data_IF_339194730754
#
_entry.id   IF_339194730754
#
_cell.length_a   1.000
_cell.length_b   1.000
_cell.length_c   1.000
_cell.angle_alpha   90.00
_cell.angle_beta   90.00
_cell.angle_gamma   90.00
#
_symmetry.space_group_name_H-M   'P 1'
#
loop_
_entity.id
_entity.type
_entity.pdbx_description
1 polymer ?
#
# COMPACT_ATOMS: atom_id res chain seq x y z
N UNK A 1 28.40 -8.06 -12.44
CA UNK A 1 27.67 -6.99 -11.66
C UNK A 1 26.70 -7.78 -10.80
N UNK A 2 27.30 -7.95 -9.10
CA UNK A 2 26.17 -8.26 -8.58
C UNK A 2 25.11 -7.88 -8.49
N UNK A 3 24.05 -8.78 -8.35
CA UNK A 3 22.40 -8.50 -7.77
C UNK A 3 22.14 -8.43 -6.39
N UNK A 4 22.37 -7.07 -6.31
CA UNK A 4 22.15 -6.86 -4.66
C UNK A 4 20.74 -6.75 -4.34
N UNK A 5 19.89 -7.76 -3.17
CA UNK A 5 18.88 -7.55 -3.03
C UNK A 5 18.45 -6.39 -2.65
N UNK A 6 16.75 -6.11 -2.75
CA UNK A 6 16.41 -4.58 -1.86
C UNK A 6 16.09 -4.88 -0.65
N UNK A 7 16.49 -6.24 -0.19
CA UNK A 7 16.47 -6.53 1.69
C UNK A 7 17.73 -6.17 2.04
N UNK A 8 19.05 -6.54 1.14
CA UNK A 8 20.22 -5.60 1.42
C UNK A 8 20.53 -4.16 1.24
N UNK A 9 20.00 -3.54 0.56
CA UNK A 9 20.13 -2.02 0.83
C UNK A 9 19.48 -1.58 1.78
N UNK A 10 17.89 -2.10 2.33
CA UNK A 10 17.19 -1.94 3.31
C UNK A 10 18.32 -2.20 4.29
N UNK A 11 18.76 -2.96 4.68
CA UNK A 11 20.06 -3.59 5.88
C UNK A 11 20.89 -2.60 6.14
N UNK A 12 21.38 -2.15 4.90
CA UNK A 12 23.02 -1.47 4.65
C UNK A 12 21.98 0.13 5.39
N UNK A 13 20.73 0.49 5.24
CA UNK A 13 20.81 1.63 5.18
C UNK A 13 20.41 2.10 6.80
N UNK A 14 19.77 1.32 7.11
CA UNK A 14 18.97 0.62 8.91
C UNK A 14 20.41 0.89 9.45
N UNK A 15 21.57 0.11 9.16
CA UNK A 15 22.48 -0.07 9.74
C UNK A 15 23.16 1.34 10.24
N UNK A 16 23.27 1.76 8.80
CA UNK A 16 23.85 3.11 8.72
C UNK A 16 22.92 4.78 9.89
N UNK A 17 21.70 4.61 8.91
CA UNK A 17 20.93 5.33 10.25
C UNK A 17 21.33 5.12 11.36
N UNK A 18 21.11 3.98 12.13
CA UNK A 18 21.45 3.67 13.24
C UNK A 18 22.73 3.69 14.16
N UNK A 19 23.73 4.33 13.21
CA UNK A 19 25.16 5.06 13.40
C UNK A 19 26.19 4.31 13.09
N UNK A 20 26.28 3.32 12.35
CA UNK A 20 27.53 2.82 11.72
C UNK A 20 27.46 3.30 10.65
N UNK A 21 29.08 3.62 10.80
CA UNK A 21 29.88 4.31 9.62
C UNK A 21 29.79 3.55 8.41
N UNK A 22 29.50 4.17 7.03
CA UNK A 22 29.95 3.66 5.80
C UNK A 22 30.92 2.48 5.78
N UNK A 23 31.95 2.58 6.45
CA UNK A 23 33.53 1.96 6.50
C UNK A 23 32.86 0.14 7.04
N UNK A 24 32.57 0.94 8.24
CA UNK A 24 32.22 -0.58 9.36
C UNK A 24 30.54 -1.61 8.57
N UNK A 25 29.80 -0.67 7.83
CA UNK A 25 28.91 -0.84 6.88
C UNK A 25 29.46 -2.35 5.66
N UNK A 26 30.41 -1.19 4.93
CA UNK A 26 31.17 -2.04 3.83
C UNK A 26 31.80 -3.36 4.29
N UNK A 27 32.12 -3.43 5.60
CA UNK A 27 33.01 -4.41 6.41
C UNK A 27 31.88 -5.64 7.01
N UNK A 28 30.67 -4.99 7.88
CA UNK A 28 29.86 -5.81 8.13
C UNK A 28 28.95 -6.66 6.99
N UNK A 29 28.87 -6.02 5.65
CA UNK A 29 27.54 -6.53 5.14
C UNK A 29 28.67 -7.30 3.75
N UNK A 30 30.28 -7.45 3.87
CA UNK A 30 31.05 -7.50 2.95
C UNK A 30 30.70 -7.21 1.71
N UNK A 31 30.58 -5.66 1.10
CA UNK A 31 30.88 -5.30 0.15
C UNK A 31 31.16 -4.12 -0.33
N UNK A 32 31.55 -3.34 -1.43
CA UNK A 32 32.06 -2.22 -1.34
C UNK A 32 31.73 -1.02 -0.85
N UNK A 33 32.62 -0.39 -0.46
CA UNK A 33 32.33 1.22 -0.06
C UNK A 33 31.06 2.14 -0.67
N UNK A 34 31.75 1.81 -2.46
CA UNK A 34 31.20 2.36 -3.52
C UNK A 34 29.33 1.79 -3.62
N UNK A 35 29.65 0.58 -3.29
CA UNK A 35 28.06 0.18 -3.05
C UNK A 35 27.13 0.22 -1.71
N UNK A 36 27.93 0.32 -0.49
CA UNK A 36 27.37 0.93 0.54
C UNK A 36 26.84 2.52 0.41
N UNK A 37 27.71 3.29 -0.75
CA UNK A 37 27.51 4.53 -1.04
C UNK A 37 26.12 4.98 -1.74
N UNK A 38 26.20 3.68 -2.62
CA UNK A 38 25.16 4.07 -3.69
C UNK A 38 23.71 3.37 -2.49
N UNK A 39 23.66 2.16 -1.70
CA UNK A 39 22.55 1.79 -0.93
C UNK A 39 21.87 3.03 -0.21
N UNK A 40 23.23 4.04 0.45
CA UNK A 40 22.58 4.99 1.02
C UNK A 40 22.18 5.74 0.51
N UNK A 41 22.32 6.22 -0.83
CA UNK A 41 21.85 7.35 -1.67
C UNK A 41 20.59 6.89 -2.77
N UNK A 42 20.66 5.56 -2.48
CA UNK A 42 19.08 4.92 -3.48
C UNK A 42 18.14 4.09 -2.88
N UNK A 43 17.05 4.11 -2.65
CA UNK A 43 16.05 2.91 -1.64
C UNK A 43 15.99 1.74 -1.77
N UNK A 44 16.47 1.33 -3.43
CA UNK A 44 16.51 -0.12 -3.88
C UNK A 44 17.58 0.65 -5.47
N UNK A 45 18.14 -0.45 -5.39
CA UNK A 45 19.13 -0.72 -6.72
C UNK A 45 19.03 0.14 -7.50
N UNK A 46 19.84 0.70 -8.34
CA UNK A 46 19.56 1.88 -9.24
C UNK A 46 19.44 0.75 -10.38
N UNK A 47 18.60 0.10 -10.86
CA UNK A 47 18.11 -1.08 -12.56
C UNK A 47 18.31 0.36 -13.31
N UNK A 48 18.22 0.16 -14.82
CA UNK A 48 18.50 0.83 -16.13
C UNK A 48 17.73 2.01 -15.94
N UNK A 49 18.14 3.23 -15.34
CA UNK A 49 17.39 4.29 -15.54
C UNK A 49 17.32 4.79 -17.01
N UNK A 50 15.98 4.97 -18.11
CA UNK A 50 15.89 5.68 -18.88
C UNK A 50 16.14 7.10 -18.38
N UNK A 51 16.80 7.40 -19.61
CA UNK A 51 16.82 8.89 -19.09
C UNK A 51 15.80 10.25 -19.43
N UNK A 52 14.97 9.08 -20.92
CA UNK A 52 13.71 10.07 -21.87
C UNK A 52 12.33 8.84 -21.70
N UNK A 53 11.16 9.43 -21.19
CA UNK A 53 9.83 9.05 -20.99
C UNK A 53 9.77 8.30 -22.54
N UNK A 54 9.42 6.85 -22.07
CA UNK A 54 8.83 6.22 -23.23
C UNK A 54 7.55 7.15 -24.43
N UNK A 55 8.15 7.70 -25.25
CA UNK A 55 7.16 8.20 -26.15
C UNK A 55 6.18 6.65 -26.83
N UNK A 56 5.20 6.91 -26.40
CA UNK A 56 4.50 6.05 -27.12
C UNK A 56 3.35 6.94 -28.13
N UNK A 57 3.58 7.26 -29.54
CA UNK A 57 3.33 8.55 -30.24
C UNK A 57 1.69 7.38 -30.50
N UNK A 58 1.65 6.57 -31.01
CA UNK A 58 0.44 5.62 -31.09
C UNK A 58 -0.05 5.26 -30.59
N UNK A 59 -0.25 5.21 -29.21
CA UNK A 59 -0.87 4.76 -27.93
C UNK A 59 -1.74 6.26 -28.00
N UNK A 60 -1.28 7.67 -27.90
CA UNK A 60 -1.76 8.87 -26.49
C UNK A 60 -2.98 8.78 -27.17
N UNK A 61 -3.02 8.89 -28.45
CA UNK A 61 -4.66 9.13 -29.01
C UNK A 61 -5.88 8.10 -28.67
N UNK A 62 -5.30 7.17 -28.23
CA UNK A 62 -6.35 5.47 -27.79
C UNK A 62 -6.24 5.89 -25.96
N UNK A 63 -5.81 6.55 -25.22
CA UNK A 63 -5.44 6.14 -24.00
C UNK A 63 -7.08 6.73 -23.36
N UNK A 64 -7.33 7.39 -23.27
CA UNK A 64 -9.21 7.91 -23.18
C UNK A 64 -10.24 6.79 -23.63
N UNK A 65 -9.56 6.33 -24.46
CA UNK A 65 -10.47 5.00 -24.66
C UNK A 65 -10.02 3.82 -24.08
N UNK A 66 -9.24 3.53 -23.68
CA UNK A 66 -8.43 2.63 -23.72
C UNK A 66 -9.13 2.84 -21.90
N UNK A 67 -8.80 3.91 -21.21
CA UNK A 67 -9.08 4.29 -19.95
C UNK A 67 -10.46 4.32 -19.36
N UNK A 68 -11.45 4.32 -20.55
CA UNK A 68 -13.08 4.54 -20.62
C UNK A 68 -13.24 2.63 -19.87
N UNK A 69 -12.70 1.99 -21.55
CA UNK A 69 -13.50 0.78 -21.08
C UNK A 69 -12.85 -0.37 -20.20
N UNK A 70 -12.22 0.36 -19.52
CA UNK A 70 -11.35 -0.36 -18.34
C UNK A 70 -11.85 -0.33 -16.98
N UNK A 71 -12.26 1.32 -16.98
CA UNK A 71 -13.44 1.62 -15.59
C UNK A 71 -14.50 1.18 -15.82
N UNK A 72 -15.70 0.27 -16.96
CA UNK A 72 -16.36 0.37 -17.19
C UNK A 72 -16.11 -1.33 -16.72
N UNK A 73 -15.13 -1.93 -17.03
CA UNK A 73 -14.95 -3.06 -16.80
C UNK A 73 -14.86 -3.65 -15.33
N UNK A 74 -14.71 -2.22 -14.49
CA UNK A 74 -14.60 -2.37 -12.68
C UNK A 74 -16.07 -2.32 -12.31
N UNK A 75 -17.54 -2.26 -12.93
CA UNK A 75 -18.35 -2.59 -12.68
C UNK A 75 -18.81 -3.92 -13.03
N UNK A 76 -18.73 -4.77 -13.73
CA UNK A 76 -19.15 -6.25 -14.27
C UNK A 76 -18.28 -7.11 -13.36
N UNK A 77 -18.72 -8.60 -13.32
CA UNK A 77 -17.76 -9.52 -12.92
C UNK A 77 -16.64 -9.74 -13.72
N UNK A 78 -15.63 -10.23 -12.78
CA UNK A 78 -14.25 -10.45 -13.21
C UNK A 78 -13.77 -11.23 -14.51
N UNK A 79 -14.83 -12.32 -14.57
CA UNK A 79 -14.56 -12.89 -16.35
C UNK A 79 -15.39 -12.27 -17.30
N UNK A 80 -15.95 -11.31 -17.34
CA UNK A 80 -16.22 -10.36 -18.25
C UNK A 80 -15.61 -9.34 -18.48
N UNK A 81 -14.66 -8.88 -17.75
CA UNK A 81 -13.85 -7.61 -17.71
C UNK A 81 -12.34 -8.12 -19.25
N UNK A 82 -12.31 -6.92 -19.96
CA UNK A 82 -11.77 -7.03 -21.10
C UNK A 82 -10.29 -7.57 -20.54
N UNK A 83 -9.63 -8.22 -21.44
CA UNK A 83 -8.40 -8.81 -21.62
C UNK A 83 -7.54 -7.83 -22.08
N UNK A 84 -6.73 -7.57 -21.99
CA UNK A 84 -5.07 -6.72 -22.87
C UNK A 84 -5.23 -7.88 -24.39
N UNK A 85 -5.42 -8.47 -24.77
CA UNK A 85 -5.62 -9.08 -26.34
C UNK A 85 -7.12 -8.09 -26.66
N UNK A 86 -7.98 -8.65 -26.06
CA UNK A 86 -9.83 -7.89 -26.26
C UNK A 86 -9.79 -6.43 -26.72
N UNK A 87 -9.19 -5.78 -25.47
CA UNK A 87 -8.64 -4.39 -25.52
C UNK A 87 -8.16 -3.75 -26.93
N UNK A 88 -6.75 -4.48 -27.16
CA UNK A 88 -5.90 -4.66 -28.41
C UNK A 88 -6.76 -4.69 -30.07
N UNK A 89 -7.83 -5.91 -29.42
CA UNK A 89 -8.39 -6.09 -31.03
C UNK A 89 -10.02 -5.32 -31.01
N UNK A 90 -10.29 -5.11 -30.26
CA UNK A 90 -11.11 -3.70 -30.52
C UNK A 90 -10.79 -2.76 -30.66
N UNK A 91 -9.64 -1.34 -30.11
CA UNK A 91 -9.10 -0.40 -30.33
C UNK A 91 -8.36 -0.93 -32.25
N UNK A 92 -8.09 -1.98 -32.71
CA UNK A 92 -7.79 -2.14 -33.89
C UNK A 92 -9.00 -1.97 -34.53
N UNK A 93 -9.94 -2.48 -34.38
CA UNK A 93 -11.14 -2.93 -35.46
C UNK A 93 -12.52 -1.96 -34.88
N UNK A 94 -12.42 -1.26 -34.07
CA UNK A 94 -13.41 0.15 -33.90
C UNK A 94 -12.54 1.00 -33.57
N UNK A 95 -11.26 1.48 -33.65
CA UNK A 95 -11.05 2.99 -33.52
C UNK A 95 -9.49 2.93 -34.65
N UNK A 96 -9.01 2.07 -35.57
CA UNK A 96 -8.50 2.16 -36.48
C UNK A 96 -6.91 1.40 -35.33
N UNK A 97 -5.95 1.35 -34.72
CA UNK A 97 -5.24 1.63 -33.77
C UNK A 97 -4.20 0.82 -34.87
N UNK A 98 -3.20 1.44 -35.05
CA UNK A 98 -2.11 0.94 -35.88
C UNK A 98 -0.80 0.10 -35.16
N UNK A 99 -1.00 0.59 -34.08
CA UNK A 99 0.36 -0.27 -33.29
C UNK A 99 0.37 -1.46 -33.04
N UNK A 100 1.32 -1.86 -32.22
CA UNK A 100 1.72 -3.59 -31.95
C UNK A 100 0.77 -3.78 -30.23
N UNK A 101 0.46 -5.41 -30.08
CA UNK A 101 -0.29 -5.64 -28.78
C UNK A 101 0.71 -5.77 -27.96
N UNK A 102 2.08 -5.30 -27.83
CA UNK A 102 2.81 -5.03 -26.72
C UNK A 102 2.48 -3.75 -26.37
N UNK A 103 2.41 -3.19 -27.23
CA UNK A 103 2.22 -1.66 -26.63
C UNK A 103 0.76 -1.91 -25.48
N UNK A 104 -0.34 -1.97 -26.17
CA UNK A 104 -1.63 -2.27 -25.43
C UNK A 104 -0.85 -3.02 -24.30
N UNK A 105 -0.37 -4.40 -24.23
CA UNK A 105 -0.13 -5.48 -22.87
C UNK A 105 0.50 -4.02 -21.68
N UNK A 106 1.63 -3.82 -22.02
CA UNK A 106 2.91 -3.06 -21.43
C UNK A 106 2.02 -1.85 -20.39
N UNK A 107 1.02 -1.18 -21.05
CA UNK A 107 0.28 0.11 -20.74
C UNK A 107 -0.68 -0.33 -19.82
N UNK A 108 -1.53 -1.27 -20.20
CA UNK A 108 -2.10 -2.05 -18.65
C UNK A 108 -1.58 -2.39 -17.67
N UNK A 109 -0.64 -3.34 -17.91
CA UNK A 109 0.44 -3.42 -17.05
C UNK A 109 0.89 -2.26 -16.10
N UNK A 110 1.14 -1.64 -16.65
CA UNK A 110 1.81 -0.50 -15.95
C UNK A 110 0.70 0.86 -15.11
N UNK A 111 -0.18 0.47 -15.97
CA UNK A 111 -1.35 1.48 -15.26
C UNK A 111 -2.14 0.24 -14.11
N UNK A 112 -2.30 -1.29 -14.00
CA UNK A 112 -2.85 -1.99 -12.77
C UNK A 112 -1.68 -2.00 -11.91
N UNK A 113 -0.36 -1.76 -11.66
CA UNK A 113 0.63 -2.02 -10.70
C UNK A 113 0.38 -0.20 -10.69
N UNK A 114 0.15 1.16 -11.18
CA UNK A 114 0.02 1.90 -10.38
C UNK A 114 -1.25 1.95 -9.21
N UNK A 115 -2.05 1.32 -9.93
CA UNK A 115 -3.46 0.82 -9.35
C UNK A 115 -3.28 -0.02 -7.90
N UNK A 116 -2.25 -0.75 -7.81
CA UNK A 116 -2.14 -1.88 -6.90
C UNK A 116 -1.93 -0.98 -5.73
N UNK A 117 -2.62 -1.11 -4.51
CA UNK A 117 -2.53 -1.34 -3.22
C UNK A 117 -1.25 -1.51 -3.08
N UNK A 118 -0.63 -0.47 -2.53
CA UNK A 118 0.81 -0.58 -1.68
C UNK A 118 0.96 -1.03 -0.09
N UNK A 119 1.06 -1.86 0.66
CA UNK A 119 1.11 -2.25 2.07
C UNK A 119 2.21 -2.09 2.52
N UNK A 120 2.65 -1.01 3.32
CA UNK A 120 4.26 -1.17 4.12
C UNK A 120 4.13 -1.81 5.40
N UNK A 121 4.38 -2.89 5.88
CA UNK A 121 4.80 -3.80 6.77
C UNK A 121 4.72 -2.75 7.87
N UNK A 122 3.89 -2.87 8.53
CA UNK A 122 4.12 -2.19 9.89
C UNK A 122 4.69 -3.09 10.93
N UNK A 123 5.66 -2.53 11.54
CA UNK A 123 6.51 -3.57 12.66
C UNK A 123 5.90 -2.84 14.23
N UNK A 124 5.01 -3.38 14.77
CA UNK A 124 4.74 -2.32 16.36
C UNK A 124 5.36 -3.82 17.67
N UNK A 125 5.94 -3.07 18.50
CA UNK A 125 6.49 -3.76 19.59
C UNK A 125 5.50 -4.05 20.28
N UNK A 126 5.51 -5.38 20.93
CA UNK A 126 4.31 -5.79 22.16
C UNK A 126 3.87 -4.73 23.40
N UNK A 127 2.89 -4.43 23.96
CA UNK A 127 2.55 -3.65 24.97
C UNK A 127 1.98 -1.99 24.38
N UNK A 128 1.76 -1.85 22.81
CA UNK A 128 1.82 -0.87 22.37
C UNK A 128 0.17 -0.87 21.35
N UNK A 129 -0.66 0.18 22.35
CA UNK A 129 -2.05 -0.05 21.57
C UNK A 129 -2.54 1.33 21.02
N UNK A 130 -3.09 1.30 19.99
CA UNK A 130 -3.66 2.37 19.10
C UNK A 130 -5.56 2.10 19.49
N UNK A 131 -5.74 3.69 19.88
CA UNK A 131 -7.24 4.10 19.70
C UNK A 131 -7.64 4.88 18.78
N UNK A 132 -8.88 4.84 18.38
CA UNK A 132 -9.70 5.65 17.72
C UNK A 132 -11.14 4.91 17.72
N UNK A 133 -12.04 6.10 17.36
CA UNK A 133 -13.35 5.61 17.20
C UNK A 133 -14.00 5.81 15.51
N UNK A 134 -14.32 4.62 14.95
CA UNK A 134 -14.62 4.54 13.84
C UNK A 134 -16.13 5.25 13.76
N UNK A 135 -17.07 5.02 12.64
CA UNK A 135 -18.45 5.42 12.29
C UNK A 135 -18.83 4.19 11.62
N UNK A 136 -20.22 3.43 11.86
CA UNK A 136 -21.09 2.65 11.24
C UNK A 136 -22.83 3.09 11.42
N UNK A 137 -23.44 2.62 10.46
CA UNK A 137 -24.88 2.82 10.21
C UNK A 137 -24.91 1.75 10.95
N UNK A 138 -26.31 1.40 12.08
CA UNK A 138 -26.54 0.66 12.69
C UNK A 138 -28.37 0.53 12.49
N UNK A 139 -29.28 -0.26 12.74
CA UNK A 139 -30.54 -0.11 13.25
C UNK A 139 -30.80 -0.44 14.54
N UNK A 140 -30.93 0.15 15.25
CA UNK A 140 -31.70 -0.14 16.71
C UNK A 140 -32.80 0.21 16.91
N UNK A 141 -33.71 -0.69 17.33
CA UNK A 141 -34.95 -0.30 17.53
C UNK A 141 -36.07 -0.46 16.05
N UNK A 142 -35.75 -0.79 15.21
CA UNK A 142 -36.07 -0.55 13.84
C UNK A 142 -36.00 0.71 13.43
N UNK A 143 -34.64 1.32 14.13
CA UNK A 143 -34.15 3.61 13.50
C UNK A 143 -32.98 2.94 12.73
N UNK A 144 -32.51 3.53 11.86
CA UNK A 144 -31.54 3.38 11.05
C UNK A 144 -30.72 4.93 11.86
N UNK A 145 -29.60 4.83 12.53
CA UNK A 145 -28.82 5.83 13.15
C UNK A 145 -27.00 5.41 12.82
N UNK A 146 -26.61 6.74 13.10
CA UNK A 146 -24.94 6.40 12.83
C UNK A 146 -24.81 6.11 14.61
N UNK A 147 -23.75 5.18 14.57
CA UNK A 147 -22.89 4.88 15.77
C UNK A 147 -21.47 4.90 15.53
N UNK A 148 -21.18 5.42 17.07
CA UNK A 148 -19.52 5.71 16.90
C UNK A 148 -19.24 4.15 18.00
N UNK A 149 -18.02 3.58 16.94
CA UNK A 149 -17.11 2.59 17.46
C UNK A 149 -16.26 2.99 18.01
N UNK A 150 -15.80 2.74 19.60
CA UNK A 150 -14.30 2.87 19.96
C UNK A 150 -13.59 1.59 19.69
N UNK A 151 -12.69 1.57 19.15
CA UNK A 151 -11.91 0.68 18.89
C UNK A 151 -10.37 0.62 19.69
N UNK A 152 -9.90 -0.30 20.60
CA UNK A 152 -8.19 -0.58 20.98
C UNK A 152 -7.85 -1.50 20.77
N UNK A 153 -6.51 -1.26 19.74
CA UNK A 153 -6.06 -2.56 18.77
C UNK A 153 -4.73 -2.42 19.85
N UNK A 154 -4.28 -3.83 19.28
CA UNK A 154 -2.99 -4.83 20.33
C UNK A 154 -1.95 -4.61 18.69
N UNK A 155 -1.80 -3.82 18.11
CA UNK A 155 -1.15 -4.40 16.64
C UNK A 155 0.08 -5.66 16.56
N UNK A 156 0.63 -5.76 17.56
CA UNK A 156 1.81 -6.38 17.69
C UNK A 156 0.80 -8.55 17.50
N UNK A 157 -0.69 -8.18 18.26
CA UNK A 157 -0.77 -9.29 18.94
C UNK A 157 -2.48 -9.62 17.57
N UNK A 158 -2.80 -8.20 16.96
CA UNK A 158 -3.85 -8.14 16.23
C UNK A 158 -5.16 -8.28 17.29
N UNK A 159 -5.13 -8.26 18.47
CA UNK A 159 -5.77 -7.94 19.84
C UNK A 159 -6.80 -6.66 19.60
N UNK A 160 -7.70 -6.53 19.30
CA UNK A 160 -8.86 -6.02 19.86
C UNK A 160 -9.85 -5.60 20.71
N UNK A 161 -10.39 -4.55 21.10
CA UNK A 161 -11.34 -4.50 21.92
C UNK A 161 -12.73 -3.21 21.00
N UNK A 162 -13.56 -3.99 20.75
CA UNK A 162 -14.51 -2.52 20.50
C UNK A 162 -15.98 -2.41 21.19
N UNK A 163 -16.51 -0.83 21.29
CA UNK A 163 -17.61 -1.04 22.40
C UNK A 163 -18.18 0.11 21.23
N UNK A 164 -19.67 0.25 21.18
CA UNK A 164 -20.44 1.05 20.40
C UNK A 164 -21.02 1.91 21.46
N UNK A 165 -21.16 3.46 20.49
CA UNK A 165 -21.44 4.18 21.41
C UNK A 165 -22.24 5.34 20.62
N UNK A 166 -23.74 6.45 21.09
CA UNK A 166 -24.17 7.38 20.40
C UNK A 166 -23.04 8.30 19.52
N UNK A 167 -22.36 8.70 20.73
CA UNK A 167 -21.37 9.95 19.52
C UNK A 167 -20.07 9.57 20.71
N UNK A 168 -19.08 10.41 19.61
CA UNK A 168 -17.91 9.86 20.29
C UNK A 168 -17.05 11.48 20.78
N UNK A 169 -17.91 11.07 22.07
CA UNK A 169 -17.19 12.04 23.07
C UNK A 169 -16.59 11.73 23.94
N UNK A 170 -15.83 12.67 24.87
CA UNK A 170 -14.94 12.26 25.84
C UNK A 170 -15.53 11.48 26.81
N UNK A 171 -16.58 11.71 27.49
CA UNK A 171 -17.06 10.57 28.39
C UNK A 171 -16.86 9.09 27.46
N UNK A 172 -17.40 8.43 26.51
CA UNK A 172 -17.74 7.72 25.83
C UNK A 172 -16.02 7.29 25.25
N UNK A 173 -15.15 8.17 25.12
CA UNK A 173 -13.40 7.99 25.05
C UNK A 173 -12.68 6.98 26.29
N UNK A 174 -12.71 8.55 27.48
CA UNK A 174 -12.55 7.33 28.98
C UNK A 174 -13.56 6.22 29.03
N UNK A 175 -14.93 5.91 28.67
CA UNK A 175 -15.52 4.58 29.14
C UNK A 175 -14.59 3.33 28.18
N UNK A 176 -14.40 4.10 27.27
CA UNK A 176 -13.60 3.10 26.25
C UNK A 176 -12.76 2.22 26.65
N UNK A 177 -11.46 2.99 27.10
CA UNK A 177 -10.84 2.55 27.20
C UNK A 177 -10.76 1.60 29.14
N UNK A 178 -11.68 2.68 29.95
CA UNK A 178 -12.05 1.54 31.21
C UNK A 178 -12.03 0.33 30.95
N UNK A 179 -13.34 0.24 29.85
CA UNK A 179 -13.16 -1.37 29.40
C UNK A 179 -12.52 -2.12 28.80
N UNK A 180 -11.81 -1.49 27.76
CA UNK A 180 -11.20 -2.42 26.94
C UNK A 180 -9.86 -2.81 28.41
N UNK A 181 -9.37 -1.79 29.03
CA UNK A 181 -8.27 -2.48 30.22
C UNK A 181 -8.93 -3.84 30.65
N UNK A 182 -9.94 -3.35 31.26
CA UNK A 182 -10.64 -4.63 31.77
C UNK A 182 -11.41 -5.92 31.09
N UNK A 183 -11.34 -5.95 30.35
CA UNK A 183 -11.34 -6.56 29.09
C UNK A 183 -9.86 -7.48 28.77
N UNK A 184 -8.78 -6.36 28.64
CA UNK A 184 -7.44 -7.23 28.36
C UNK A 184 -6.65 -7.63 29.48
N UNK A 185 -7.18 -7.48 31.10
CA UNK A 185 -7.07 -7.68 32.29
C UNK A 185 -5.42 -6.92 32.28
N UNK A 186 -5.21 -6.06 31.46
CA UNK A 186 -3.75 -5.37 31.37
C UNK A 186 -3.70 -3.89 30.87
N UNK A 187 -3.24 -2.80 30.76
CA UNK A 187 -2.79 -1.75 30.28
C UNK A 187 -1.63 -1.74 29.51
N UNK A 188 -1.74 -0.82 28.14
CA UNK A 188 -0.42 -1.11 27.13
C UNK A 188 0.41 -0.05 27.64
N UNK A 189 1.49 -0.19 27.60
CA UNK A 189 2.76 0.82 27.44
C UNK A 189 2.30 2.49 27.31
N UNK A 190 1.67 2.29 25.95
CA UNK A 190 1.43 3.46 25.44
C UNK A 190 -0.05 3.26 24.47
N UNK A 191 -0.64 4.37 23.93
CA UNK A 191 -1.65 4.51 23.59
C UNK A 191 -1.47 5.66 22.84
N UNK A 192 -1.51 5.25 21.06
CA UNK A 192 -2.02 6.34 20.27
C UNK A 192 -2.77 6.63 19.18
#
# INVERSE_FOLDING_TARGET
MGIYTVELYLRVRLAVSEGMSRRQAAKHFNISRDSVAKMVAYSTPPGYQRRSPIRRPKLDAFVSTIEHWLDEDLKVPRKQRHTAKRVFDRLRDECGFTGGYTIIKDYIRERDQRRQEVFVPLSHPPGHAQADFGEATVVIGGVEQKARFFVLDLPHSDGCYVRAYPAAVAEAWVDGHIHAFAFFGAVPQSIV
#
